data_IF_055673995774
#
_entry.id   IF_055673995774
#
_cell.length_a   1.000
_cell.length_b   1.000
_cell.length_c   1.000
_cell.angle_alpha   90.00
_cell.angle_beta   90.00
_cell.angle_gamma   90.00
#
_symmetry.space_group_name_H-M   'P 1'
#
loop_
_entity.id
_entity.type
_entity.pdbx_description
1 polymer ?
#
# COMPACT_ATOMS: atom_id res chain seq x y z
N UNK A 1 6.94 9.52 1.38
CA UNK A 1 5.56 8.50 1.00
C UNK A 1 6.11 6.91 0.79
N UNK A 2 6.97 6.88 -0.48
CA UNK A 2 6.80 5.38 -0.60
C UNK A 2 7.65 4.23 -0.05
N UNK A 3 8.59 4.33 1.05
CA UNK A 3 9.13 3.59 2.24
C UNK A 3 8.00 3.35 3.48
N UNK A 4 7.04 4.45 3.69
CA UNK A 4 5.81 4.64 4.13
C UNK A 4 4.98 3.63 4.07
N UNK A 5 4.79 3.62 2.72
CA UNK A 5 3.57 2.83 2.08
C UNK A 5 4.36 1.17 2.22
N UNK A 6 5.43 1.31 2.25
CA UNK A 6 5.78 -0.09 2.53
C UNK A 6 6.04 -0.61 3.80
N UNK A 7 6.30 0.12 5.15
CA UNK A 7 6.02 -0.21 6.50
C UNK A 7 4.95 -0.62 6.82
N UNK A 8 3.97 0.68 6.53
CA UNK A 8 2.48 -0.23 6.54
C UNK A 8 1.89 -1.07 6.04
N UNK A 9 2.08 -1.49 4.99
CA UNK A 9 1.83 -2.90 4.00
C UNK A 9 2.30 -3.76 5.37
N UNK A 10 3.82 -4.22 5.27
CA UNK A 10 4.30 -5.08 6.24
C UNK A 10 3.44 -5.35 7.78
N UNK A 11 3.31 -3.86 8.46
CA UNK A 11 2.77 -3.58 9.56
C UNK A 11 0.98 -4.37 9.44
N UNK A 12 0.43 -4.35 7.98
CA UNK A 12 -1.02 -5.11 7.67
C UNK A 12 -1.02 -6.42 7.72
N UNK A 13 -0.12 -6.78 7.01
CA UNK A 13 0.45 -8.14 6.87
C UNK A 13 0.47 -9.02 8.00
N UNK A 14 1.58 -8.41 8.93
CA UNK A 14 1.91 -8.85 10.57
C UNK A 14 0.62 -8.95 11.23
N UNK A 15 -0.46 -7.93 11.32
CA UNK A 15 -1.51 -7.72 12.10
C UNK A 15 -2.41 -8.76 11.49
N UNK A 16 -2.70 -8.76 9.97
CA UNK A 16 -3.56 -10.06 9.98
C UNK A 16 -3.47 -11.25 9.72
N UNK A 17 -1.88 -11.31 9.99
CA UNK A 17 -1.70 -13.27 10.43
C UNK A 17 -2.02 -13.33 11.57
N UNK A 18 -1.71 -12.56 12.67
CA UNK A 18 -2.18 -12.32 14.12
C UNK A 18 -3.53 -12.40 14.33
N UNK A 19 -4.51 -11.47 14.10
CA UNK A 19 -5.66 -11.63 13.70
C UNK A 19 -6.38 -13.12 13.57
N UNK A 20 -5.97 -13.77 12.13
CA UNK A 20 -6.21 -15.02 12.15
C UNK A 20 -5.93 -15.82 13.25
N UNK A 21 -4.80 -16.07 14.13
CA UNK A 21 -4.59 -17.20 14.81
C UNK A 21 -5.26 -16.69 15.94
N UNK A 22 -5.44 -15.37 16.28
CA UNK A 22 -6.11 -15.46 17.54
C UNK A 22 -7.55 -16.00 17.94
N UNK A 23 -8.03 -16.65 18.86
CA UNK A 23 -9.10 -17.24 19.16
C UNK A 23 -10.72 -16.38 18.81
N UNK A 24 -11.52 -16.70 18.39
CA UNK A 24 -12.69 -16.12 18.50
C UNK A 24 -12.98 -15.70 19.56
N UNK A 25 -13.98 -14.62 19.11
CA UNK A 25 -14.64 -14.14 21.03
C UNK A 25 -13.83 -13.73 21.98
N UNK A 26 -12.65 -13.76 21.84
CA UNK A 26 -11.61 -12.82 22.57
C UNK A 26 -11.99 -11.23 22.47
N UNK A 27 -11.49 -10.65 23.53
CA UNK A 27 -11.32 -9.17 23.36
C UNK A 27 -10.35 -8.68 22.82
N UNK A 28 -8.93 -9.22 22.97
CA UNK A 28 -7.62 -9.39 21.94
C UNK A 28 -7.78 -9.10 20.63
N UNK A 29 -8.94 -10.13 19.95
CA UNK A 29 -9.57 -10.23 18.17
C UNK A 29 -9.84 -9.22 17.72
N UNK A 30 -11.37 -9.00 19.06
CA UNK A 30 -11.49 -7.94 18.05
C UNK A 30 -10.77 -6.28 18.79
N UNK A 31 -9.28 -6.03 19.35
CA UNK A 31 -8.49 -5.11 19.29
C UNK A 31 -7.49 -5.28 18.24
N UNK A 32 -7.38 -6.22 17.82
CA UNK A 32 -6.35 -6.25 16.81
C UNK A 32 -7.52 -5.84 15.42
N UNK A 33 -8.03 -6.46 15.39
CA UNK A 33 -9.24 -6.00 13.98
C UNK A 33 -9.31 -4.47 14.38
N UNK A 34 -9.45 -3.62 15.14
CA UNK A 34 -10.07 -2.34 14.91
C UNK A 34 -8.82 -1.54 14.63
N UNK A 35 -7.89 -2.14 14.98
CA UNK A 35 -6.12 -1.86 15.18
C UNK A 35 -5.44 -1.77 13.27
N UNK A 36 -6.17 -3.25 12.94
CA UNK A 36 -5.88 -3.55 11.42
C UNK A 36 -6.32 -2.61 10.54
N UNK A 37 -7.80 -2.32 10.63
CA UNK A 37 -8.52 -1.11 9.97
C UNK A 37 -8.39 0.18 9.85
N UNK A 38 -7.45 0.36 11.30
CA UNK A 38 -6.97 1.99 11.70
C UNK A 38 -5.76 2.09 10.87
N UNK A 39 -4.99 1.09 10.69
CA UNK A 39 -3.83 1.34 9.91
C UNK A 39 -4.21 1.16 8.66
N UNK A 40 -5.21 0.35 8.21
CA UNK A 40 -5.62 -0.04 6.68
C UNK A 40 -6.18 1.83 6.35
N UNK A 41 -6.61 2.43 6.54
CA UNK A 41 -7.02 3.78 6.45
C UNK A 41 -6.10 4.71 6.73
N UNK A 42 -5.17 4.65 7.47
CA UNK A 42 -3.96 5.31 7.51
C UNK A 42 -3.31 4.89 5.92
N UNK A 43 -2.65 3.76 5.60
CA UNK A 43 -2.19 3.43 4.38
C UNK A 43 -3.49 4.14 3.28
N UNK A 44 -4.21 4.01 3.17
CA UNK A 44 -4.96 4.46 1.85
C UNK A 44 -5.17 5.82 2.04
N UNK A 45 -5.11 6.82 3.10
CA UNK A 45 -4.49 7.94 3.15
C UNK A 45 -3.42 8.49 2.85
N UNK A 46 -2.47 7.38 3.12
CA UNK A 46 -0.97 7.60 2.62
C UNK A 46 -0.65 7.46 1.68
N UNK A 47 -1.94 6.47 0.50
CA UNK A 47 -1.57 6.18 -0.85
C UNK A 47 -2.15 7.91 -1.80
N UNK A 48 -3.47 7.94 -1.08
CA UNK A 48 -4.48 8.73 -1.88
C UNK A 48 -3.28 10.36 -2.05
N UNK A 49 -2.36 10.61 -0.55
CA UNK A 49 -1.23 11.79 -0.51
C UNK A 49 -0.25 11.48 -1.36
N UNK A 50 -0.02 10.37 -1.53
CA UNK A 50 1.39 9.87 -2.97
C UNK A 50 0.94 9.90 -4.09
N UNK A 51 -0.46 9.69 -4.62
CA UNK A 51 -1.29 9.81 -5.51
C UNK A 51 -1.26 11.12 -6.48
N UNK A 52 -1.43 12.16 -5.38
CA UNK A 52 -1.63 13.65 -5.50
C UNK A 52 -0.16 14.12 -4.94
N UNK A 53 0.43 13.86 -5.11
CA UNK A 53 2.07 13.99 -4.72
C UNK A 53 2.95 14.03 -5.95
N UNK A 54 2.47 12.63 -6.66
CA UNK A 54 2.76 12.40 -7.83
C UNK A 54 2.39 13.18 -9.30
N UNK A 55 1.01 13.59 -9.18
CA UNK A 55 0.32 14.54 -9.72
C UNK A 55 1.34 15.81 -10.18
N UNK A 56 1.33 16.92 -8.98
CA UNK A 56 1.89 17.65 -8.79
C UNK A 56 3.29 17.70 -8.77
N UNK A 57 4.45 16.87 -8.67
CA UNK A 57 5.36 16.28 -8.81
C UNK A 57 5.96 15.20 -9.41
N UNK A 58 6.02 15.53 -11.26
CA UNK A 58 6.36 14.22 -11.99
C UNK A 58 8.16 14.00 -11.65
N UNK A 59 7.73 12.69 -11.81
CA UNK A 59 9.15 11.67 -11.18
C UNK A 59 10.11 11.91 -12.48
N UNK A 60 11.30 11.63 -12.18
CA UNK A 60 12.83 11.36 -13.27
C UNK A 60 11.89 10.43 -14.88
N UNK A 61 12.11 10.90 -16.07
CA UNK A 61 12.07 10.54 -17.24
C UNK A 61 12.38 8.66 -17.24
N UNK A 62 11.82 7.89 -17.57
CA UNK A 62 12.26 7.08 -18.27
C UNK A 62 13.58 6.69 -18.99
N UNK A 63 14.10 6.01 -18.89
CA UNK A 63 15.35 6.01 -19.56
C UNK A 63 15.43 5.39 -21.10
N UNK A 64 15.81 6.04 -22.16
CA UNK A 64 15.83 6.56 -23.22
C UNK A 64 15.92 4.93 -23.88
N UNK A 65 16.72 3.78 -23.01
CA UNK A 65 17.17 2.56 -23.64
C UNK A 65 16.10 1.17 -23.15
N UNK A 66 15.20 1.89 -22.48
CA UNK A 66 14.28 0.81 -21.73
C UNK A 66 13.32 0.88 -23.51
N UNK A 67 13.01 -1.01 -23.49
CA UNK A 67 12.30 -1.55 -24.52
C UNK A 67 10.97 -0.28 -23.99
N UNK A 68 10.00 -0.78 -25.03
CA UNK A 68 8.92 -0.02 -24.69
C UNK A 68 7.89 -0.72 -24.03
N UNK A 69 8.02 -2.14 -24.66
CA UNK A 69 6.89 -3.13 -23.17
C UNK A 69 7.26 -2.95 -21.84
N UNK A 70 8.53 -2.77 -21.58
CA UNK A 70 9.16 -2.60 -20.56
C UNK A 70 8.32 -1.33 -19.41
N UNK A 71 8.45 -0.45 -20.13
CA UNK A 71 8.10 1.21 -19.89
C UNK A 71 6.03 0.95 -19.42
N UNK A 72 5.96 0.37 -20.68
CA UNK A 72 4.46 0.06 -20.77
C UNK A 72 3.73 -0.89 -19.16
N UNK A 73 4.65 -2.40 -19.21
CA UNK A 73 4.85 -3.04 -18.21
C UNK A 73 4.96 -2.34 -16.29
N UNK A 74 6.06 -1.64 -16.45
CA UNK A 74 6.30 -0.70 -15.01
C UNK A 74 5.22 0.43 -14.73
N UNK A 75 4.86 0.89 -16.17
CA UNK A 75 3.66 2.27 -15.73
C UNK A 75 2.41 1.16 -15.18
N UNK A 76 1.89 0.64 -16.04
CA UNK A 76 0.85 -0.79 -15.92
C UNK A 76 1.10 -0.75 -14.37
N UNK A 77 2.28 -1.83 -14.19
CA UNK A 77 2.14 -2.06 -12.36
C UNK A 77 2.07 -1.09 -11.58
N UNK A 78 2.72 0.14 -11.67
CA UNK A 78 2.77 1.53 -10.55
C UNK A 78 1.13 1.62 -10.31
N UNK A 79 0.34 1.59 -11.55
CA UNK A 79 -1.29 2.39 -11.39
C UNK A 79 -2.16 1.28 -10.67
N UNK A 80 -1.51 -0.15 -11.42
CA UNK A 80 -2.48 -1.59 -10.51
C UNK A 80 -1.97 -1.35 -9.17
N UNK A 81 -0.90 -1.13 -8.66
CA UNK A 81 -0.49 -1.14 -7.37
C UNK A 81 -1.45 -0.09 -6.70
N UNK A 82 -1.55 1.26 -7.41
CA UNK A 82 -2.53 2.58 -6.71
C UNK A 82 -4.05 1.70 -6.34
N UNK A 83 -4.53 1.18 -7.54
CA UNK A 83 -5.70 0.47 -7.43
C UNK A 83 -5.92 -0.70 -6.23
N UNK A 84 -4.96 -1.16 -6.06
CA UNK A 84 -4.95 -2.77 -4.94
C UNK A 84 -4.68 -1.94 -3.91
N UNK A 85 -3.93 -1.10 -3.48
CA UNK A 85 -3.86 -0.45 -2.33
C UNK A 85 -5.27 0.09 -1.85
N UNK A 86 -5.99 0.53 -2.51
CA UNK A 86 -7.00 1.71 -2.26
C UNK A 86 -8.49 0.55 -2.53
#
# INVERSE_FOLDING_TARGET
FHWLTVVLIFLLFGLGWYMVETPEGTPERSWFFALHKSVGLTLALVVLARIAWRLTHPGPQMHQSLERWQRMLATATHYCLYILML
#
